data_IF_763208283592
#
_entry.id   IF_763208283592
#
_cell.length_a   1.000
_cell.length_b   1.000
_cell.length_c   1.000
_cell.angle_alpha   90.00
_cell.angle_beta   90.00
_cell.angle_gamma   90.00
#
_symmetry.space_group_name_H-M   'P 1'
#
loop_
_entity.id
_entity.type
_entity.pdbx_description
1 polymer ?
#
# COMPACT_ATOMS: atom_id res chain seq x y z
N UNK A 1 -14.77 8.11 14.58
CA UNK A 1 -14.30 6.69 14.76
C UNK A 1 -12.75 6.38 14.28
N UNK A 2 -12.37 7.35 14.04
CA UNK A 2 -11.08 7.55 13.86
C UNK A 2 -10.23 6.66 14.75
N UNK A 3 -10.03 7.72 15.86
CA UNK A 3 -9.21 6.73 17.09
C UNK A 3 -9.75 5.21 17.17
N UNK A 4 -10.51 4.35 17.13
CA UNK A 4 -11.15 3.61 17.31
C UNK A 4 -10.62 2.13 15.97
N UNK A 5 -10.70 3.35 15.20
CA UNK A 5 -10.48 2.43 13.59
C UNK A 5 -8.75 2.05 13.75
N UNK A 6 -7.78 3.08 14.13
CA UNK A 6 -6.29 3.36 14.57
C UNK A 6 -5.86 2.33 15.28
N UNK A 7 -6.92 2.56 16.60
CA UNK A 7 -6.57 1.40 17.93
C UNK A 7 -6.71 -0.11 17.18
N UNK A 8 -7.86 -0.31 16.42
CA UNK A 8 -7.65 -1.88 15.79
C UNK A 8 -6.70 -2.06 14.82
N UNK A 9 -6.34 -1.15 13.88
CA UNK A 9 -4.86 -1.07 13.11
C UNK A 9 -3.69 -1.61 14.04
N UNK A 10 -3.60 -1.07 14.94
CA UNK A 10 -2.00 -0.87 15.84
C UNK A 10 -2.62 -2.71 16.49
N UNK A 11 -3.39 -3.17 16.93
CA UNK A 11 -3.58 -3.79 17.37
C UNK A 11 -3.84 -5.68 16.82
N UNK A 12 -4.31 -4.87 14.98
CA UNK A 12 -3.98 -5.77 14.22
C UNK A 12 -2.60 -6.03 13.83
N UNK A 13 -1.47 -5.26 14.23
CA UNK A 13 -0.14 -5.26 14.12
C UNK A 13 0.35 -4.49 12.89
N UNK A 14 -0.06 -3.24 12.35
CA UNK A 14 0.00 -2.29 11.84
C UNK A 14 0.98 -1.85 12.10
N UNK A 15 2.25 -1.18 11.13
CA UNK A 15 3.37 -0.32 11.63
C UNK A 15 2.55 1.13 10.68
N UNK A 16 1.72 1.49 9.34
CA UNK A 16 1.93 2.26 9.16
C UNK A 16 0.56 2.46 8.74
N UNK A 17 -0.55 3.37 8.55
CA UNK A 17 -1.58 4.17 8.16
C UNK A 17 -1.34 4.84 6.96
N UNK A 18 -2.05 4.01 5.59
CA UNK A 18 -1.88 4.45 4.31
C UNK A 18 -3.23 5.32 3.97
N UNK A 19 -2.98 6.32 3.82
CA UNK A 19 -4.34 7.35 2.93
C UNK A 19 -4.09 8.53 1.97
N UNK A 20 -5.45 8.39 0.67
CA UNK A 20 -4.74 9.51 -0.24
C UNK A 20 -5.55 10.39 0.64
N UNK A 21 -5.16 11.93 -0.40
CA UNK A 21 -5.34 12.99 -0.04
C UNK A 21 -6.40 13.35 -1.16
N UNK A 22 -8.16 13.58 -0.94
CA UNK A 22 -8.91 13.69 -2.12
C UNK A 22 -9.01 15.38 -2.18
N UNK A 23 -8.42 16.05 -3.28
CA UNK A 23 -8.47 17.17 -3.68
C UNK A 23 -10.08 17.87 -3.79
N UNK A 24 -10.73 16.95 -4.73
CA UNK A 24 -11.87 17.44 -4.62
C UNK A 24 -12.98 18.10 -3.43
N UNK A 25 -13.04 16.84 -2.57
CA UNK A 25 -13.05 17.42 -1.04
C UNK A 25 -12.95 18.51 -0.34
N UNK A 26 -11.56 19.09 -0.46
CA UNK A 26 -10.49 20.27 0.19
C UNK A 26 -10.65 21.36 -0.45
N UNK A 27 -10.91 20.90 -1.99
CA UNK A 27 -11.17 22.14 -2.86
C UNK A 27 -11.91 22.14 -3.70
N UNK A 28 -13.39 22.28 -3.10
CA UNK A 28 -14.98 22.09 -3.99
C UNK A 28 -15.14 23.27 -5.26
N UNK A 29 -14.89 24.31 -5.09
CA UNK A 29 -14.83 25.23 -5.56
C UNK A 29 -13.56 25.88 -5.84
N UNK A 30 -13.15 26.54 -7.16
CA UNK A 30 -12.13 27.26 -7.64
C UNK A 30 -11.64 28.64 -6.32
N UNK A 31 -10.58 29.02 -6.23
CA UNK A 31 -10.02 30.44 -5.73
C UNK A 31 -10.96 30.69 -4.26
N UNK A 32 -12.32 29.57 -3.89
CA UNK A 32 -12.06 29.47 -2.45
C UNK A 32 -11.11 29.09 -1.40
N UNK A 33 -11.45 29.46 0.18
CA UNK A 33 -10.59 28.77 1.15
C UNK A 33 -10.40 26.87 1.24
N UNK A 34 -9.76 26.46 1.05
CA UNK A 34 -9.32 24.90 1.10
C UNK A 34 -10.28 24.43 2.66
N UNK A 35 -11.07 23.82 2.28
CA UNK A 35 -11.65 22.75 3.52
C UNK A 35 -11.05 21.74 4.01
N UNK A 36 -10.72 21.90 5.24
CA UNK A 36 -9.95 20.70 6.12
C UNK A 36 -10.91 20.79 7.71
N UNK A 37 -11.81 20.96 7.30
CA UNK A 37 -12.76 20.77 8.54
C UNK A 37 -13.98 19.19 8.51
N UNK A 38 -14.05 18.86 9.73
CA UNK A 38 -14.80 17.80 10.28
C UNK A 38 -14.26 16.14 9.74
N UNK A 39 -14.83 15.73 8.81
CA UNK A 39 -14.12 14.37 7.58
C UNK A 39 -12.90 15.09 7.07
N UNK A 40 -12.72 16.03 6.82
CA UNK A 40 -11.31 16.52 5.40
C UNK A 40 -10.61 17.17 6.59
N UNK A 41 -10.75 16.87 7.95
CA UNK A 41 -9.90 17.31 8.55
C UNK A 41 -8.04 16.38 8.81
N UNK A 42 -7.29 16.22 7.87
CA UNK A 42 -6.46 15.54 7.40
C UNK A 42 -5.32 15.72 8.15
N UNK A 43 -4.97 16.67 9.08
CA UNK A 43 -3.73 16.99 9.99
C UNK A 43 -4.54 16.63 11.11
N UNK A 44 -5.75 16.78 11.87
CA UNK A 44 -5.91 16.19 12.84
C UNK A 44 -6.12 14.57 12.67
N UNK A 45 -6.36 13.75 11.57
CA UNK A 45 -6.01 12.91 11.16
C UNK A 45 -4.80 12.01 11.49
N UNK A 46 -3.68 12.64 10.89
CA UNK A 46 -2.81 12.41 11.11
C UNK A 46 -2.14 12.41 12.35
N UNK A 47 -2.30 13.65 13.28
CA UNK A 47 -2.08 13.27 14.46
C UNK A 47 -2.73 12.52 15.26
N UNK A 48 -3.62 12.07 14.88
CA UNK A 48 -4.70 10.73 15.65
C UNK A 48 -3.71 9.72 15.82
N UNK A 49 -3.38 9.47 14.58
CA UNK A 49 -2.19 8.42 13.77
C UNK A 49 -0.75 8.30 14.72
N UNK A 50 -0.06 9.59 14.86
CA UNK A 50 0.87 9.81 15.73
C UNK A 50 0.76 9.47 17.23
N UNK A 51 -0.56 9.99 17.59
CA UNK A 51 -0.84 9.89 19.00
C UNK A 51 -1.04 8.14 19.31
N UNK A 52 -1.10 7.54 18.55
CA UNK A 52 -1.10 6.00 18.95
C UNK A 52 0.05 5.41 18.52
N UNK A 53 1.20 6.26 18.40
CA UNK A 53 2.46 5.26 17.46
C UNK A 53 2.82 4.59 16.60
N UNK A 54 1.97 4.94 15.42
CA UNK A 54 2.39 4.47 13.88
C UNK A 54 2.70 5.15 13.00
N UNK A 55 2.79 4.72 12.02
CA UNK A 55 3.61 5.61 10.90
C UNK A 55 2.48 6.21 9.95
N UNK A 56 3.07 7.21 8.98
CA UNK A 56 1.47 7.49 8.17
C UNK A 56 2.76 7.39 6.60
N UNK A 57 1.78 6.95 5.40
CA UNK A 57 2.21 7.17 4.01
C UNK A 57 1.40 8.06 3.34
N UNK A 58 1.39 9.29 3.19
CA UNK A 58 0.28 10.00 2.67
C UNK A 58 0.74 10.04 0.77
N UNK A 59 -0.73 9.78 0.22
CA UNK A 59 -0.76 9.96 -1.03
C UNK A 59 -1.15 10.87 -1.72
N UNK A 60 -0.44 11.82 -1.70
CA UNK A 60 -0.65 13.79 -2.50
C UNK A 60 -1.56 13.34 -3.89
N UNK A 61 -1.37 12.45 -4.78
CA UNK A 61 -2.35 12.18 -5.72
C UNK A 61 -1.35 13.60 -6.67
N UNK A 62 -2.19 14.28 -7.40
CA UNK A 62 -3.52 14.54 -7.40
C UNK A 62 -4.64 13.75 -7.78
N UNK A 63 -4.53 13.38 -9.20
CA UNK A 63 -5.23 12.17 -9.32
C UNK A 63 -5.13 10.90 -8.13
N UNK A 64 -5.68 10.11 -7.40
CA UNK A 64 -6.15 9.18 -6.52
C UNK A 64 -6.61 8.29 -7.04
N UNK A 65 -7.29 7.95 -8.10
CA UNK A 65 -8.63 6.88 -8.93
C UNK A 65 -9.59 6.82 -7.47
N UNK A 66 -9.28 5.71 -6.81
CA UNK A 66 -9.90 5.15 -5.51
C UNK A 66 -11.28 4.93 -5.56
N UNK A 67 -11.67 5.10 -7.29
CA UNK A 67 -13.22 4.54 -7.06
C UNK A 67 -13.83 6.02 -6.48
N UNK A 68 -13.41 7.36 -6.42
CA UNK A 68 -14.23 8.16 -6.28
C UNK A 68 -14.35 9.31 -7.15
N UNK A 69 -15.08 9.78 -6.95
CA UNK A 69 -15.76 11.23 -8.01
C UNK A 69 -14.62 11.76 -8.43
N UNK A 70 -14.56 11.76 -9.59
CA UNK A 70 -13.57 12.42 -10.84
C UNK A 70 -12.04 12.01 -10.20
N UNK A 71 -11.84 10.99 -9.68
CA UNK A 71 -10.12 10.20 -9.67
C UNK A 71 -9.93 10.87 -8.29
N UNK A 72 -10.79 11.83 -7.79
CA UNK A 72 -9.91 12.88 -6.58
C UNK A 72 -9.82 14.51 -7.15
N UNK A 73 -9.91 15.19 -8.52
CA UNK A 73 -9.68 15.86 -9.06
C UNK A 73 -10.98 16.90 -9.05
N UNK A 74 -10.93 18.20 -8.53
CA UNK A 74 -12.02 18.70 -8.38
C UNK A 74 -12.60 19.14 -9.76
N UNK A 75 -13.95 19.28 -9.70
CA UNK A 75 -14.81 19.17 -11.17
C UNK A 75 -14.57 20.75 -11.91
N UNK A 76 -14.11 22.17 -11.47
CA UNK A 76 -14.04 22.99 -11.52
C UNK A 76 -13.08 22.82 -12.48
N UNK A 77 -12.06 22.22 -12.37
CA UNK A 77 -10.99 21.85 -13.41
C UNK A 77 -11.15 21.59 -14.16
N UNK A 78 -12.20 21.17 -14.87
CA UNK A 78 -12.79 20.70 -16.44
C UNK A 78 -12.63 22.17 -16.58
N UNK A 79 -13.02 23.33 -16.37
CA UNK A 79 -13.72 24.12 -17.09
C UNK A 79 -11.76 25.30 -17.40
N UNK A 80 -10.99 24.80 -17.37
CA UNK A 80 -9.58 25.47 -17.08
C UNK A 80 -9.13 25.86 -18.36
N UNK A 81 -9.50 26.67 -19.00
CA UNK A 81 -8.83 26.93 -20.13
C UNK A 81 -8.34 26.38 -20.74
N UNK A 82 -8.12 25.11 -22.04
CA UNK A 82 -6.69 24.56 -22.85
C UNK A 82 -6.08 23.26 -21.74
N UNK A 83 -6.96 22.79 -20.65
CA UNK A 83 -6.41 22.09 -19.82
C UNK A 83 -6.71 20.32 -19.93
N UNK A 84 -5.48 19.86 -20.09
CA UNK A 84 -5.61 18.04 -20.29
C UNK A 84 -4.95 17.71 -19.19
N UNK A 85 -5.73 16.73 -18.83
CA UNK A 85 -5.50 16.07 -17.38
C UNK A 85 -3.99 15.39 -17.35
N UNK A 86 -3.73 14.83 -16.28
CA UNK A 86 -2.35 14.17 -16.33
C UNK A 86 -1.49 13.58 -17.49
N UNK A 87 -1.19 15.56 -17.95
CA UNK A 87 -0.37 15.34 -19.35
C UNK A 87 0.66 16.33 -19.19
N UNK A 88 1.28 16.78 -19.95
CA UNK A 88 2.72 17.66 -19.71
C UNK A 88 1.38 18.95 -20.45
N UNK A 89 0.92 19.27 -19.72
CA UNK A 89 -0.06 20.43 -19.57
C UNK A 89 0.09 21.36 -19.00
N UNK A 90 0.56 22.95 -19.32
CA UNK A 90 0.86 23.66 -18.40
C UNK A 90 -0.29 24.47 -17.42
N UNK A 91 -1.72 24.46 -17.88
CA UNK A 91 -2.60 25.04 -16.88
C UNK A 91 -2.96 23.46 -15.79
N UNK A 92 -2.48 21.79 -16.38
CA UNK A 92 -2.94 21.40 -15.08
C UNK A 92 -1.63 21.14 -14.35
N UNK A 93 -0.07 21.33 -14.53
CA UNK A 93 0.63 21.39 -13.93
C UNK A 93 1.04 22.33 -12.83
N UNK A 94 0.09 23.60 -13.17
CA UNK A 94 0.14 24.72 -12.18
C UNK A 94 -0.56 24.14 -11.24
N UNK A 95 -1.83 23.74 -11.41
CA UNK A 95 -2.47 23.27 -10.88
C UNK A 95 -2.56 22.22 -9.52
N UNK A 96 -1.96 21.36 -10.13
CA UNK A 96 -1.32 20.30 -9.82
C UNK A 96 -0.14 20.57 -8.25
N UNK A 97 0.65 21.87 -8.95
CA UNK A 97 1.65 22.17 -8.20
C UNK A 97 1.32 22.49 -6.87
N UNK A 98 0.31 23.33 -6.92
CA UNK A 98 -0.35 24.33 -6.30
C UNK A 98 -0.78 23.97 -5.23
N UNK A 99 -1.52 22.66 -5.69
CA UNK A 99 -2.39 21.99 -4.55
C UNK A 99 -1.17 20.96 -3.74
N UNK A 100 -0.07 20.25 -4.53
CA UNK A 100 0.63 19.15 -3.97
C UNK A 100 1.88 20.51 -2.56
N UNK A 101 2.08 21.42 -3.36
CA UNK A 101 2.61 22.66 -1.84
C UNK A 101 1.76 22.95 -1.31
N UNK A 102 0.57 23.00 -1.52
CA UNK A 102 -0.59 23.16 -0.64
C UNK A 102 -0.53 22.61 1.01
N UNK A 103 -0.81 20.98 0.83
CA UNK A 103 -0.74 19.74 1.32
C UNK A 103 0.75 19.45 1.86
N UNK A 104 1.48 19.71 0.78
CA UNK A 104 3.22 19.75 1.74
C UNK A 104 3.61 20.50 3.07
N UNK A 105 3.28 21.83 2.21
CA UNK A 105 3.07 23.24 3.33
C UNK A 105 2.50 22.90 4.71
N UNK A 106 1.59 22.47 4.50
CA UNK A 106 0.58 22.51 5.60
C UNK A 106 0.99 21.24 6.35
N UNK A 107 1.76 20.40 5.98
CA UNK A 107 2.23 18.98 6.66
C UNK A 107 3.46 19.15 7.97
N UNK A 108 4.22 20.38 6.93
CA UNK A 108 5.69 20.84 7.34
C UNK A 108 4.95 21.79 8.17
N UNK A 109 4.30 22.32 8.73
CA UNK A 109 4.19 23.03 9.15
C UNK A 109 3.48 23.17 11.09
N UNK A 110 2.69 21.94 10.77
CA UNK A 110 2.47 20.99 11.89
C UNK A 110 3.48 20.03 12.29
N UNK A 111 4.88 19.78 11.63
CA UNK A 111 5.59 19.15 11.93
C UNK A 111 5.40 17.83 11.82
N UNK A 112 4.89 17.50 11.09
CA UNK A 112 4.16 15.96 10.33
C UNK A 112 5.03 14.72 9.47
N UNK A 113 5.99 15.51 9.28
CA UNK A 113 6.99 14.72 8.47
C UNK A 113 8.30 14.29 9.50
N UNK A 114 8.56 12.79 8.96
CA UNK A 114 9.56 12.30 10.37
C UNK A 114 10.72 13.16 10.04
N UNK A 115 11.16 13.60 9.20
CA UNK A 115 12.06 14.41 9.09
C UNK A 115 12.10 15.62 9.93
N UNK A 116 10.96 15.86 10.43
CA UNK A 116 10.56 17.13 11.73
C UNK A 116 10.35 16.49 12.54
N UNK A 117 10.11 15.03 13.07
CA UNK A 117 9.69 14.50 14.21
C UNK A 117 8.50 13.70 13.89
N UNK A 118 7.75 14.24 13.04
CA UNK A 118 6.05 13.23 12.86
C UNK A 118 6.31 11.90 12.16
N UNK A 119 4.82 11.73 11.78
CA UNK A 119 4.47 10.09 11.36
C UNK A 119 4.38 9.69 10.06
N UNK A 120 4.70 11.09 9.10
CA UNK A 120 4.79 10.65 7.85
C UNK A 120 6.19 10.51 7.19
N UNK A 121 6.23 9.15 6.95
CA UNK A 121 7.78 8.58 6.41
C UNK A 121 7.80 8.52 5.14
N UNK A 122 6.47 8.72 4.09
CA UNK A 122 6.19 8.18 3.00
C UNK A 122 5.60 9.28 2.30
N UNK A 123 5.88 9.60 1.09
CA UNK A 123 4.70 10.18 0.11
C UNK A 123 4.56 9.79 -1.38
N UNK A 124 3.42 9.80 -1.61
CA UNK A 124 3.40 9.57 -2.65
C UNK A 124 2.34 10.53 -3.65
N UNK A 125 3.11 10.81 -5.52
CA UNK A 125 2.81 12.18 -6.20
C UNK A 125 2.05 10.70 -7.42
N UNK A 126 1.00 11.54 -8.42
CA UNK A 126 0.35 10.85 -9.17
C UNK A 126 -0.04 9.51 -8.53
N UNK A 127 -0.79 8.31 -9.18
CA UNK A 127 -1.29 6.90 -9.36
C UNK A 127 -1.87 6.01 -10.36
N UNK A 128 -0.83 5.31 -10.48
CA UNK A 128 -1.14 4.35 -11.40
C UNK A 128 -1.07 4.69 -12.63
N UNK A 129 -0.10 6.22 -12.98
CA UNK A 129 0.30 6.42 -14.36
C UNK A 129 0.62 6.36 -15.59
N UNK A 130 1.36 5.25 -15.25
CA UNK A 130 1.95 4.19 -16.41
C UNK A 130 0.73 3.41 -17.27
N UNK A 131 -0.44 3.10 -16.66
CA UNK A 131 -1.28 2.32 -17.54
C UNK A 131 -1.83 3.46 -18.78
N UNK A 132 -1.42 4.93 -19.07
CA UNK A 132 -2.23 5.50 -19.87
C UNK A 132 -1.06 6.53 -20.02
N UNK A 133 0.39 6.63 -19.80
CA UNK A 133 1.57 6.86 -20.21
C UNK A 133 1.40 6.81 -21.91
N UNK A 134 1.39 5.86 -22.70
CA UNK A 134 1.77 5.60 -23.37
C UNK A 134 1.15 6.35 -24.66
N UNK A 135 -0.23 6.67 -23.71
CA UNK A 135 -1.73 7.37 -25.40
C UNK A 135 -0.95 8.81 -24.88
N UNK A 136 -0.53 9.29 -24.12
CA UNK A 136 0.19 11.04 -24.22
C UNK A 136 1.16 10.94 -25.20
N UNK A 137 1.69 10.37 -25.50
CA UNK A 137 2.85 9.94 -26.38
C UNK A 137 4.10 10.77 -25.86
N UNK A 138 4.43 11.56 -26.34
CA UNK A 138 6.12 12.15 -25.53
C UNK A 138 5.82 13.01 -24.86
N UNK A 139 4.36 13.24 -24.42
CA UNK A 139 4.08 13.84 -23.44
C UNK A 139 3.98 13.58 -22.18
N UNK A 140 3.62 11.91 -22.21
CA UNK A 140 3.13 11.05 -21.18
C UNK A 140 4.79 11.18 -20.19
N UNK A 141 5.89 10.61 -21.03
CA UNK A 141 7.07 10.73 -19.74
C UNK A 141 7.52 12.20 -19.45
N UNK A 142 7.28 13.32 -20.06
CA UNK A 142 7.55 14.83 -19.79
C UNK A 142 6.84 15.07 -18.95
N UNK A 143 5.81 14.57 -18.97
CA UNK A 143 4.96 14.25 -17.20
C UNK A 143 5.44 13.89 -16.09
N UNK A 144 5.48 12.50 -16.57
CA UNK A 144 6.09 11.78 -15.40
C UNK A 144 7.62 12.58 -14.47
N UNK A 145 8.55 12.62 -15.49
CA UNK A 145 9.59 13.37 -14.98
C UNK A 145 9.29 14.74 -14.30
N UNK A 146 8.13 15.70 -15.07
CA UNK A 146 8.09 17.03 -14.01
C UNK A 146 7.48 16.74 -12.45
N UNK A 147 6.55 15.34 -12.66
CA UNK A 147 5.72 15.12 -11.74
C UNK A 147 6.84 15.11 -10.35
N UNK A 148 7.55 13.68 -10.83
CA UNK A 148 8.84 13.39 -9.98
C UNK A 148 9.65 14.33 -9.78
N UNK A 149 10.15 15.43 -9.75
CA UNK A 149 10.76 16.42 -10.03
C UNK A 149 10.09 17.42 -9.12
N UNK A 150 9.17 18.26 -9.66
CA UNK A 150 8.75 18.98 -8.68
C UNK A 150 8.15 18.22 -7.38
N UNK A 151 8.00 16.98 -7.40
CA UNK A 151 7.59 16.63 -5.69
C UNK A 151 8.79 16.50 -5.08
N UNK A 152 9.77 16.14 -5.46
CA UNK A 152 11.13 16.07 -5.09
C UNK A 152 11.68 17.10 -4.82
N UNK A 153 11.62 18.68 -5.09
CA UNK A 153 11.50 19.87 -4.85
C UNK A 153 10.86 20.33 -3.73
N UNK A 154 9.36 20.11 -3.22
CA UNK A 154 8.65 19.88 -2.16
C UNK A 154 9.95 19.76 -1.13
N UNK A 155 10.84 18.84 -0.95
CA UNK A 155 11.88 18.82 -0.16
C UNK A 155 10.81 18.34 1.45
N UNK A 156 10.35 17.35 1.37
CA UNK A 156 9.11 16.73 2.65
C UNK A 156 10.49 16.33 3.24
N UNK A 157 11.93 16.07 2.84
CA UNK A 157 12.84 15.00 3.75
C UNK A 157 12.47 13.60 3.64
N UNK A 158 11.45 13.24 3.44
CA UNK A 158 11.10 12.06 3.20
C UNK A 158 11.00 11.44 1.86
N UNK A 159 10.95 10.39 1.52
CA UNK A 159 11.47 9.21 -0.06
C UNK A 159 9.62 9.37 -0.54
N UNK A 160 9.74 9.55 -1.70
CA UNK A 160 8.76 9.67 -2.68
C UNK A 160 8.37 8.65 -3.28
N UNK A 161 6.82 8.17 -3.51
CA UNK A 161 6.79 6.82 -4.13
C UNK A 161 5.87 7.17 -6.03
N UNK A 162 5.65 6.42 -6.35
CA UNK A 162 4.90 5.93 -7.63
C UNK A 162 4.59 5.03 -7.85
N UNK A 163 2.95 4.43 -7.72
CA UNK A 163 2.78 3.23 -8.22
C UNK A 163 2.36 2.78 -9.37
N UNK A 164 2.63 1.63 -9.87
CA UNK A 164 2.90 1.64 -10.76
C UNK A 164 3.64 2.04 -12.51
N UNK A 165 4.45 2.24 -11.79
CA UNK A 165 5.57 3.39 -12.70
C UNK A 165 6.83 2.83 -12.72
N UNK A 166 7.32 2.17 -13.65
CA UNK A 166 8.48 1.15 -13.96
C UNK A 166 9.76 1.75 -14.23
N UNK A 167 9.35 3.41 -15.11
CA UNK A 167 9.97 4.21 -15.74
C UNK A 167 10.32 5.57 -14.30
N UNK A 168 9.91 5.23 -12.81
CA UNK A 168 9.65 6.19 -11.93
C UNK A 168 11.34 6.76 -12.15
N UNK A 169 11.28 8.39 -12.08
CA UNK A 169 12.91 8.54 -12.07
C UNK A 169 13.92 8.79 -10.65
N UNK A 170 14.77 9.07 -10.67
CA UNK A 170 15.76 8.66 -9.29
C UNK A 170 15.28 10.17 -8.72
N UNK A 171 14.94 10.59 -7.52
CA UNK A 171 14.87 9.30 -5.93
C UNK A 171 13.85 8.51 -5.86
N UNK A 172 12.95 8.99 -6.82
CA UNK A 172 11.26 8.63 -6.42
C UNK A 172 11.30 6.41 -6.82
N UNK A 173 10.53 6.28 -5.60
CA UNK A 173 10.94 4.78 -5.84
C UNK A 173 9.16 3.94 -6.30
N UNK A 174 9.63 3.76 -7.36
CA UNK A 174 8.44 2.42 -8.07
C UNK A 174 8.03 1.70 -7.47
N UNK A 175 6.25 1.54 -7.26
CA UNK A 175 6.15 0.32 -6.30
C UNK A 175 4.79 -0.39 -6.92
N UNK A 176 4.34 -1.91 -6.32
CA UNK A 176 3.66 -2.45 -6.90
C UNK A 176 1.96 -2.18 -6.44
N UNK A 177 1.00 -2.39 -7.38
CA UNK A 177 -0.32 -2.99 -6.87
C UNK A 177 -0.67 -4.22 -7.10
N UNK A 178 -2.14 -4.30 -6.59
CA UNK A 178 -2.44 -5.42 -6.89
C UNK A 178 -2.99 -6.83 -6.07
N UNK A 179 -3.42 -8.03 -6.63
CA UNK A 179 -3.75 -8.99 -5.47
C UNK A 179 -2.31 -9.82 -5.17
N UNK A 180 -1.59 -9.61 -6.14
CA UNK A 180 -0.68 -10.65 -6.23
C UNK A 180 1.31 -10.49 -6.48
N UNK A 181 1.30 -8.97 -6.14
CA UNK A 181 2.49 -8.83 -6.04
C UNK A 181 3.70 -9.61 -5.72
N UNK A 182 3.91 -10.27 -4.60
CA UNK A 182 4.44 -11.27 -4.54
C UNK A 182 4.85 -12.42 -5.78
N UNK A 183 3.61 -12.74 -6.38
CA UNK A 183 4.22 -12.78 -7.41
C UNK A 183 4.90 -12.14 -9.07
N UNK A 184 4.28 -11.10 -9.11
CA UNK A 184 3.84 -10.23 -10.30
C UNK A 184 4.96 -8.96 -10.32
N UNK A 185 5.34 -8.25 -9.25
CA UNK A 185 6.16 -7.65 -9.19
C UNK A 185 7.60 -7.92 -9.57
N UNK A 186 8.17 -7.35 -10.52
CA UNK A 186 9.45 -7.45 -11.14
C UNK A 186 10.62 -6.84 -9.95
N UNK A 187 10.30 -5.57 -9.03
CA UNK A 187 11.34 -5.87 -8.16
C UNK A 187 10.88 -4.06 -8.51
N UNK A 188 11.70 -3.21 -8.12
CA UNK A 188 12.00 -1.63 -7.89
C UNK A 188 13.24 -1.49 -9.35
N UNK A 189 12.91 -0.28 -10.14
CA UNK A 189 13.72 0.04 -11.27
C UNK A 189 14.80 0.56 -11.04
N UNK A 190 15.61 -0.19 -9.78
CA UNK A 190 17.16 0.42 -9.06
C UNK A 190 17.15 -0.65 -7.93
N UNK A 191 18.62 -1.27 -7.89
CA UNK A 191 18.69 -2.17 -6.88
C UNK A 191 18.83 -1.18 -5.62
N UNK A 192 19.35 -0.02 -5.85
CA UNK A 192 19.50 0.64 -4.36
C UNK A 192 17.56 1.21 -4.29
N UNK A 193 16.45 0.90 -4.45
CA UNK A 193 15.40 1.09 -3.93
C UNK A 193 14.54 -0.08 -3.40
N UNK A 194 13.86 0.17 -2.04
CA UNK A 194 13.32 -1.06 -1.80
C UNK A 194 12.27 -1.21 -2.09
N UNK A 195 11.87 -2.41 -2.17
CA UNK A 195 10.43 -3.63 -2.68
C UNK A 195 9.74 -2.77 -1.96
N UNK A 196 8.13 -2.29 -2.60
CA UNK A 196 7.10 -1.40 -2.27
C UNK A 196 6.15 -1.96 -2.73
N UNK A 197 4.87 -2.47 -2.07
CA UNK A 197 3.50 -3.10 -2.24
C UNK A 197 2.43 -2.03 -1.55
N UNK A 198 2.26 -1.07 -2.16
CA UNK A 198 1.18 -0.18 -1.97
C UNK A 198 0.12 -0.08 -2.04
N UNK A 199 -0.17 -1.37 -2.72
CA UNK A 199 -2.27 -1.84 -2.47
C UNK A 199 -2.15 -3.07 -2.78
N UNK A 200 -1.82 -3.86 -1.78
CA UNK A 200 -2.38 -5.03 -1.49
C UNK A 200 -4.06 -5.38 -1.65
N UNK A 201 -5.13 -5.91 -2.42
CA UNK A 201 -5.93 -5.82 -2.98
C UNK A 201 -6.67 -6.73 -1.54
N UNK A 202 -7.56 -6.42 -0.44
CA UNK A 202 -8.04 -7.47 0.47
C UNK A 202 -9.70 -7.69 0.01
N UNK A 203 -10.24 -7.08 -1.32
CA UNK A 203 -11.12 -7.43 -1.77
C UNK A 203 -11.22 -7.08 -3.38
N UNK A 204 -12.37 -6.45 -3.59
CA UNK A 204 -12.52 -5.81 -5.44
C UNK A 204 -13.35 -4.57 -4.40
N UNK A 205 -13.65 -3.72 -5.31
CA UNK A 205 -14.75 -2.50 -5.21
C UNK A 205 -15.75 -3.51 -6.01
N UNK A 206 -16.60 -2.67 -5.30
CA UNK A 206 -18.56 -3.25 -5.40
C UNK A 206 -18.87 -2.51 -6.29
N UNK A 207 -19.51 -2.67 -7.15
CA UNK A 207 -20.48 -1.40 -8.46
C UNK A 207 -21.59 -2.22 -8.20
N UNK A 208 -22.97 -1.52 -8.46
CA UNK A 208 -24.29 -1.48 -8.48
C UNK A 208 -24.51 -2.99 -9.35
N UNK A 209 -25.61 -3.39 -9.02
CA UNK A 209 -26.24 -4.83 -9.65
C UNK A 209 -24.95 -5.86 -9.21
N UNK A 210 -23.60 -5.77 -9.07
CA UNK A 210 -22.57 -6.95 -9.16
C UNK A 210 -23.02 -7.71 -7.50
N UNK A 211 -22.38 -8.93 -7.55
CA UNK A 211 -22.21 -10.32 -6.32
C UNK A 211 -20.86 -9.86 -5.55
N UNK A 212 -21.06 -9.47 -4.53
CA UNK A 212 -19.68 -8.87 -3.46
C UNK A 212 -18.38 -10.28 -3.77
N UNK A 213 -17.26 -9.85 -4.54
CA UNK A 213 -16.07 -10.19 -5.00
C UNK A 213 -15.54 -10.59 -3.41
N UNK A 214 -15.33 -11.39 -2.65
CA UNK A 214 -14.61 -11.96 -1.47
C UNK A 214 -13.04 -12.33 -2.10
N UNK A 215 -12.34 -11.83 -0.83
CA UNK A 215 -10.45 -12.55 -1.28
C UNK A 215 -10.09 -12.44 0.07
N UNK A 216 -9.83 -14.98 0.40
CA UNK A 216 -9.89 -15.03 1.87
C UNK A 216 -8.46 -14.60 2.23
N UNK A 217 -8.56 -14.65 3.53
CA UNK A 217 -7.76 -14.34 4.48
C UNK A 217 -5.88 -14.97 4.30
N UNK A 218 -5.96 -16.68 3.87
CA UNK A 218 -5.60 -17.28 3.26
C UNK A 218 -4.38 -16.88 2.04
N UNK A 219 -5.42 -16.10 1.42
CA UNK A 219 -4.68 -15.94 -0.04
C UNK A 219 -4.17 -14.85 0.26
N UNK A 220 -4.60 -13.95 1.17
CA UNK A 220 -4.28 -12.38 1.00
C UNK A 220 -2.56 -12.50 2.00
N UNK A 221 -2.77 -13.95 3.14
CA UNK A 221 -1.79 -13.75 3.79
C UNK A 221 -0.13 -14.72 2.95
N UNK A 222 -0.74 -15.82 2.33
CA UNK A 222 -0.37 -16.07 0.87
C UNK A 222 0.72 -15.15 0.26
N UNK A 223 0.23 -14.14 -0.20
CA UNK A 223 1.11 -13.40 -1.00
C UNK A 223 1.52 -12.35 -0.11
N UNK A 224 1.08 -11.64 1.16
CA UNK A 224 2.18 -10.91 1.85
C UNK A 224 3.64 -11.66 2.43
N UNK A 225 3.29 -13.15 2.81
CA UNK A 225 4.69 -13.91 2.97
C UNK A 225 5.43 -14.33 2.19
N UNK A 226 4.78 -14.52 0.52
CA UNK A 226 5.75 -14.35 -0.54
C UNK A 226 6.33 -13.36 -1.07
N UNK A 227 5.81 -12.32 -1.07
CA UNK A 227 6.53 -10.79 -1.02
C UNK A 227 7.32 -10.56 -0.40
N UNK A 228 7.44 -10.71 1.23
CA UNK A 228 8.59 -10.74 2.16
C UNK A 228 9.55 -11.52 1.81
N UNK A 229 9.30 -12.96 1.79
CA UNK A 229 10.03 -14.12 1.56
C UNK A 229 11.63 -13.65 0.16
N UNK A 230 10.15 -12.77 -0.61
CA UNK A 230 11.45 -12.34 -2.25
C UNK A 230 12.14 -10.98 -1.61
N UNK A 231 12.08 -10.61 -0.76
CA UNK A 231 12.71 -9.40 -0.11
C UNK A 231 12.28 -8.08 -0.04
N UNK A 232 10.80 -8.14 -0.15
CA UNK A 232 9.61 -6.96 0.04
C UNK A 232 10.04 -6.43 1.32
N UNK A 233 9.49 -5.48 1.35
CA UNK A 233 9.99 -4.58 2.68
C UNK A 233 8.90 -3.79 3.51
N UNK A 234 7.71 -3.46 2.40
CA UNK A 234 6.48 -2.84 3.00
C UNK A 234 5.43 -3.45 2.04
N UNK A 235 4.48 -3.57 3.09
CA UNK A 235 3.06 -3.99 2.42
C UNK A 235 1.90 -3.28 3.22
N UNK A 236 1.05 -2.73 2.26
CA UNK A 236 -0.03 -1.59 2.66
C UNK A 236 -1.55 -3.01 1.93
N UNK A 237 -2.55 -3.00 2.74
CA UNK A 237 -3.72 -3.75 2.99
C UNK A 237 -4.24 -2.63 2.23
N UNK A 238 -5.06 -2.56 0.76
CA UNK A 238 -6.20 -1.63 0.13
C UNK A 238 -7.50 -2.32 0.57
N UNK A 239 -8.26 -2.21 0.84
CA UNK A 239 -8.38 -1.54 2.31
C UNK A 239 -8.17 -2.19 3.41
N UNK A 240 -7.75 -1.52 4.48
CA UNK A 240 -7.95 -2.08 5.88
C UNK A 240 -8.84 -1.93 6.74
N UNK A 241 -9.30 -0.74 6.05
CA UNK A 241 -10.63 0.08 6.65
C UNK A 241 -11.39 0.86 5.46
N UNK A 242 -12.36 0.10 4.61
CA UNK A 242 -12.93 0.91 3.73
C UNK A 242 -13.63 2.26 4.35
N UNK A 243 -14.66 1.58 4.97
CA UNK A 243 -15.78 2.73 5.06
C UNK A 243 -16.90 3.59 3.96
N UNK A 244 -17.32 4.10 4.56
CA UNK A 244 -18.69 4.50 3.31
C UNK A 244 -18.65 6.13 2.33
N UNK A 245 -18.78 5.74 1.46
CA UNK A 245 -18.56 6.71 0.17
C UNK A 245 -19.92 7.92 0.54
N UNK A 246 -19.77 8.52 1.51
CA UNK A 246 -21.13 9.63 2.04
C UNK A 246 -21.18 11.01 1.48
N UNK A 247 -22.17 10.87 1.56
CA UNK A 247 -22.96 12.15 0.30
C UNK A 247 -23.14 11.96 -1.32
N UNK A 248 -22.76 12.78 -2.19
CA UNK A 248 -23.02 12.59 -3.20
C UNK A 248 -21.66 12.97 -4.13
N UNK A 249 -20.54 13.26 -3.67
CA UNK A 249 -18.96 14.05 -4.57
C UNK A 249 -18.14 12.29 -3.83
N UNK A 250 -18.22 11.79 -3.09
CA UNK A 250 -17.67 10.36 -2.78
C UNK A 250 -17.35 9.28 -3.73
N UNK A 251 -18.43 8.75 -3.94
CA UNK A 251 -18.46 7.15 -5.04
C UNK A 251 -17.98 8.10 -6.60
N UNK A 252 -17.16 7.43 -7.53
CA UNK A 252 -17.46 7.16 -8.47
C UNK A 252 -17.85 5.59 -9.14
N UNK A 253 -18.78 4.99 -9.45
CA UNK A 253 -19.14 4.08 -10.15
C UNK A 253 -19.64 2.44 -9.67
N UNK A 254 -19.31 2.92 -8.05
CA UNK A 254 -19.58 1.67 -6.85
C UNK A 254 -20.00 2.21 -6.00
N UNK A 255 -20.70 1.31 -4.90
CA UNK A 255 -21.82 1.69 -4.16
C UNK A 255 -21.39 2.87 -2.97
N UNK A 256 -22.66 2.64 -1.98
CA UNK A 256 -22.94 3.67 -0.78
C UNK A 256 -20.86 3.18 -0.03
N UNK A 257 -21.49 1.77 -0.08
CA UNK A 257 -20.36 0.85 1.11
C UNK A 257 -19.01 0.84 0.32
N UNK A 258 -17.68 1.16 1.12
CA UNK A 258 -16.90 1.13 0.35
C UNK A 258 -15.80 -0.27 0.91
N UNK A 259 -15.75 -1.57 0.52
CA UNK A 259 -14.66 -2.53 0.70
C UNK A 259 -15.16 -3.09 1.79
N UNK A 260 -16.45 -3.07 2.40
CA UNK A 260 -16.56 -4.04 3.47
C UNK A 260 -16.16 -5.38 3.78
N UNK A 261 -15.87 -6.04 2.67
CA UNK A 261 -14.46 -7.06 2.75
C UNK A 261 -13.12 -6.77 3.50
N UNK A 262 -12.91 -5.73 4.08
CA UNK A 262 -11.72 -4.98 4.16
C UNK A 262 -11.48 -6.08 6.06
N UNK A 263 -10.52 -6.00 6.32
CA UNK A 263 -9.83 -6.63 7.49
C UNK A 263 -10.92 -5.81 8.88
N UNK A 264 -11.03 -4.72 8.73
CA UNK A 264 -12.00 -4.17 9.54
C UNK A 264 -13.33 -3.26 8.74
N UNK A 265 -14.68 -3.91 8.72
CA UNK A 265 -15.65 -3.34 8.03
C UNK A 265 -16.11 -2.34 8.05
N UNK A 266 -16.84 -2.01 7.04
CA UNK A 266 -17.68 -0.31 6.32
C UNK A 266 -18.07 0.27 7.77
N UNK A 267 -18.10 -0.84 9.00
CA UNK A 267 -19.17 0.01 10.26
C UNK A 267 -17.86 -0.13 11.37
N UNK A 268 -16.81 -0.44 11.27
CA UNK A 268 -15.67 -0.20 11.96
C UNK A 268 -15.49 -1.69 12.86
N UNK A 269 -15.78 -2.79 12.38
CA UNK A 269 -16.02 -4.03 13.36
C UNK A 269 -15.05 -4.39 12.59
N UNK A 270 -14.24 -5.53 13.48
CA UNK A 270 -13.13 -6.42 12.88
C UNK A 270 -13.75 -7.59 12.44
N UNK A 271 -13.12 -7.89 11.12
CA UNK A 271 -13.88 -8.94 10.34
C UNK A 271 -13.47 -10.32 10.41
N UNK A 272 -13.40 -11.43 11.37
CA UNK A 272 -13.08 -12.68 11.37
C UNK A 272 -13.57 -13.45 10.24
N UNK A 273 -12.31 -14.56 9.63
CA UNK A 273 -11.03 -14.79 10.88
C UNK A 273 -10.20 -13.69 9.95
N UNK A 274 -10.33 -12.77 9.07
CA UNK A 274 -9.62 -12.55 8.23
C UNK A 274 -8.48 -11.39 8.69
N UNK A 275 -9.23 -10.61 9.83
CA UNK A 275 -8.27 -9.64 10.91
C UNK A 275 -7.51 -10.45 11.89
N UNK A 276 -8.26 -11.40 11.90
CA UNK A 276 -7.11 -12.21 13.29
C UNK A 276 -5.93 -13.07 12.28
N UNK A 277 -6.15 -13.96 11.43
CA UNK A 277 -5.28 -14.89 10.54
C UNK A 277 -4.19 -13.37 10.20
N UNK A 278 -4.23 -11.86 9.93
CA UNK A 278 -3.40 -11.30 9.42
C UNK A 278 -2.55 -10.38 10.55
N UNK A 279 -3.09 -10.86 11.64
CA UNK A 279 -2.71 -9.92 13.08
C UNK A 279 -1.75 -11.41 13.07
N UNK A 280 -1.71 -12.31 13.13
CA UNK A 280 -0.77 -13.56 13.45
C UNK A 280 0.01 -13.44 12.49
N UNK A 281 -0.25 -13.12 11.25
CA UNK A 281 1.10 -13.57 10.01
C UNK A 281 2.46 -12.17 10.64
N UNK A 282 1.33 -10.58 10.67
CA UNK A 282 2.41 -9.57 11.62
C UNK A 282 3.43 -10.21 12.72
N UNK A 283 2.64 -10.65 13.79
CA UNK A 283 3.30 -11.21 14.71
C UNK A 283 4.73 -11.80 14.34
N UNK A 284 4.13 -12.99 13.37
CA UNK A 284 5.33 -14.07 13.26
C UNK A 284 6.21 -13.14 12.49
N UNK A 285 6.07 -12.31 10.99
CA UNK A 285 6.89 -11.57 10.40
C UNK A 285 8.04 -10.67 11.57
N UNK A 286 7.42 -9.87 12.45
CA UNK A 286 7.85 -9.22 13.58
C UNK A 286 8.70 -9.75 14.68
N UNK A 287 8.83 -10.93 14.86
CA UNK A 287 9.58 -12.21 15.05
C UNK A 287 10.81 -12.74 14.15
N UNK A 288 10.34 -12.21 12.97
CA UNK A 288 11.72 -12.22 11.85
C UNK A 288 12.57 -11.23 11.42
N UNK A 289 11.89 -9.87 12.14
CA UNK A 289 12.32 -8.86 12.25
C UNK A 289 14.24 -8.51 12.02
N UNK A 290 14.78 -9.08 12.80
CA UNK A 290 16.28 -8.61 12.73
C UNK A 290 16.83 -9.71 12.04
N UNK A 291 16.59 -10.71 11.52
CA UNK A 291 17.03 -11.57 10.54
C UNK A 291 16.67 -11.17 9.03
N UNK A 292 15.54 -10.38 8.94
CA UNK A 292 14.88 -9.85 7.65
C UNK A 292 15.44 -8.47 7.16
N UNK A 293 16.05 -7.82 8.32
CA UNK A 293 16.64 -6.54 7.90
C UNK A 293 17.78 -6.80 8.00
N UNK A 294 18.90 -7.64 8.00
CA UNK A 294 20.36 -7.94 8.29
C UNK A 294 20.61 -8.91 7.22
N UNK A 295 20.34 -10.26 7.18
CA UNK A 295 20.48 -11.09 7.12
C UNK A 295 20.30 -11.09 5.08
N UNK A 296 21.70 -12.10 4.53
CA UNK A 296 21.06 -11.83 3.38
C UNK A 296 20.33 -13.15 2.67
N UNK A 297 19.23 -13.04 1.74
CA UNK A 297 18.27 -14.29 1.03
C UNK A 297 18.75 -14.99 0.06
N UNK A 298 18.48 -16.52 0.41
CA UNK A 298 19.11 -17.52 -0.23
C UNK A 298 17.81 -18.23 -0.60
N UNK A 299 17.55 -18.55 -1.68
CA UNK A 299 16.67 -19.68 -2.48
C UNK A 299 17.41 -20.94 -2.74
N UNK A 300 16.50 -21.65 -2.29
CA UNK A 300 16.46 -23.71 -2.53
C UNK A 300 15.28 -24.14 -2.87
N UNK A 301 15.55 -25.01 -4.07
CA UNK A 301 14.65 -26.13 -4.20
C UNK A 301 14.31 -27.01 -3.62
N UNK A 302 13.00 -27.22 -3.24
CA UNK A 302 12.43 -28.55 -2.46
C UNK A 302 11.42 -29.31 -2.69
N UNK A 303 11.35 -29.16 -4.29
CA UNK A 303 10.60 -29.63 -4.81
C UNK A 303 10.01 -28.88 -6.49
N UNK A 304 9.41 -29.79 -7.43
CA UNK A 304 9.05 -29.01 -8.37
C UNK A 304 8.20 -27.64 -8.02
N UNK A 305 7.46 -27.57 -7.35
CA UNK A 305 6.63 -26.46 -6.82
C UNK A 305 6.83 -25.83 -5.25
N UNK A 306 7.93 -26.25 -4.71
CA UNK A 306 8.11 -26.13 -3.34
C UNK A 306 9.76 -24.97 -3.80
N UNK A 307 9.97 -24.01 -2.98
CA UNK A 307 10.46 -23.76 -2.62
C UNK A 307 11.10 -23.35 -1.22
N UNK A 308 12.12 -23.02 -0.94
CA UNK A 308 12.42 -22.48 0.74
C UNK A 308 13.16 -20.74 0.21
N UNK A 309 13.27 -19.85 1.29
CA UNK A 309 13.68 -18.72 0.84
C UNK A 309 14.03 -18.57 2.45
N UNK A 310 15.96 -18.28 2.35
CA UNK A 310 16.65 -18.77 3.89
C UNK A 310 16.95 -16.68 4.04
N UNK A 311 17.02 -16.27 5.48
CA UNK A 311 17.49 -15.17 5.57
C UNK A 311 18.39 -15.89 6.61
N UNK A 312 20.13 -16.22 6.40
CA UNK A 312 20.83 -16.43 7.21
C UNK A 312 22.02 -15.30 6.83
N UNK A 313 22.29 -14.85 8.49
CA UNK A 313 23.40 -13.70 8.91
C UNK A 313 24.35 -14.70 9.11
N UNK A 314 25.62 -14.06 9.58
CA UNK A 314 26.80 -14.03 10.19
C UNK A 314 26.75 -14.71 11.49
N UNK A 315 25.34 -13.97 12.35
CA UNK A 315 24.99 -14.57 13.63
C UNK A 315 24.33 -15.73 13.00
N UNK A 316 23.75 -16.80 13.94
CA UNK A 316 23.18 -18.07 14.62
C UNK A 316 21.46 -17.89 14.16
N UNK A 317 21.23 -16.92 13.67
CA UNK A 317 19.81 -16.09 13.49
C UNK A 317 19.57 -16.85 12.11
N UNK A 318 18.50 -17.12 11.76
CA UNK A 318 18.16 -17.72 10.86
C UNK A 318 16.37 -17.89 10.82
N UNK A 319 16.05 -17.04 9.31
CA UNK A 319 14.28 -17.02 9.55
C UNK A 319 14.29 -17.82 7.98
N UNK A 320 13.44 -18.78 7.46
CA UNK A 320 13.51 -19.57 6.73
C UNK A 320 11.81 -19.09 6.21
N UNK A 321 11.06 -19.13 4.90
CA UNK A 321 10.06 -19.59 3.92
C UNK A 321 10.07 -20.65 3.33
N UNK A 322 9.18 -21.61 3.71
CA UNK A 322 8.57 -22.63 2.77
C UNK A 322 8.05 -22.86 2.43
N UNK A 323 7.47 -22.25 0.44
CA UNK A 323 6.90 -22.28 -0.01
C UNK A 323 6.16 -23.66 -0.94
N UNK A 324 4.68 -24.34 -0.94
CA UNK A 324 4.28 -24.52 -1.89
C UNK A 324 3.13 -24.08 -3.17
N UNK A 325 3.87 -23.58 -3.58
CA UNK A 325 2.93 -23.31 -5.23
C UNK A 325 1.83 -24.35 -5.50
N UNK A 326 1.70 -25.49 -5.43
CA UNK A 326 0.98 -26.49 -5.98
C UNK A 326 -0.49 -25.56 -5.27
N UNK A 327 -1.43 -26.32 -6.54
CA UNK A 327 -2.80 -25.24 -6.39
C UNK A 327 -3.83 -26.83 -5.79
N UNK A 328 -3.91 -27.65 -6.19
CA UNK A 328 -4.44 -29.11 -5.76
C UNK A 328 -3.53 -29.91 -4.78
N UNK A 329 -2.68 -30.27 -4.49
CA UNK A 329 -1.93 -31.14 -3.68
C UNK A 329 -0.82 -30.44 -2.45
N UNK A 330 -1.12 -30.63 -1.09
CA UNK A 330 -0.20 -30.44 -0.27
C UNK A 330 1.06 -31.67 -0.34
N UNK A 331 2.59 -31.12 -0.01
CA UNK A 331 3.74 -31.44 -0.09
C UNK A 331 4.07 -32.03 0.95
N UNK A 332 5.02 -33.10 1.04
CA UNK A 332 5.73 -33.30 1.97
C UNK A 332 7.60 -32.96 1.33
N UNK A 333 8.09 -31.85 2.56
CA UNK A 333 9.47 -31.67 1.75
C UNK A 333 10.53 -31.80 3.14
N UNK A 334 11.25 -31.98 2.35
CA UNK A 334 13.19 -31.80 3.43
C UNK A 334 13.46 -30.43 3.91
N UNK A 335 13.68 -29.96 4.73
CA UNK A 335 14.57 -28.40 5.18
C UNK A 335 15.29 -28.75 6.25
N UNK A 336 16.35 -28.37 6.51
CA UNK A 336 17.55 -28.42 6.89
C UNK A 336 17.12 -29.96 7.93
N UNK A 337 17.75 -31.56 6.70
CA UNK A 337 17.28 -32.37 7.89
C UNK A 337 15.61 -32.90 9.05
N UNK A 338 14.93 -31.68 8.15
CA UNK A 338 13.85 -32.17 9.01
C UNK A 338 12.89 -32.25 7.85
N UNK A 339 11.13 -32.94 8.38
CA UNK A 339 10.54 -33.11 7.21
C UNK A 339 9.18 -32.05 7.80
N UNK A 340 8.82 -31.50 6.65
CA UNK A 340 8.10 -30.77 6.47
C UNK A 340 6.37 -30.83 5.65
N UNK A 341 5.22 -30.83 6.39
CA UNK A 341 3.71 -30.54 5.33
C UNK A 341 3.71 -29.46 5.26
N UNK A 342 3.78 -29.20 3.69
CA UNK A 342 3.13 -27.61 3.25
C UNK A 342 1.77 -28.11 2.96
N UNK A 343 0.74 -27.38 3.49
CA UNK A 343 -0.65 -27.18 2.83
C UNK A 343 -0.40 -26.62 1.01
N UNK A 344 -1.28 -27.59 0.55
CA UNK A 344 -1.43 -26.52 -1.01
C UNK A 344 -1.21 -24.81 -1.30
N UNK A 345 -0.98 -24.01 -2.12
CA UNK A 345 -0.69 -22.67 -1.97
C UNK A 345 -0.83 -21.83 -0.74
N UNK A 346 0.38 -22.37 -0.36
CA UNK A 346 0.61 -21.98 1.55
C UNK A 346 2.12 -21.72 1.51
N UNK A 347 2.27 -20.97 2.64
CA UNK A 347 3.85 -20.26 2.64
C UNK A 347 3.60 -20.46 4.52
N UNK A 348 4.60 -21.67 4.72
CA UNK A 348 5.50 -21.90 6.64
C UNK A 348 6.07 -21.05 6.70
N UNK A 349 6.33 -20.05 7.83
CA UNK A 349 7.36 -19.13 8.30
C UNK A 349 7.91 -19.81 9.51
N UNK A 350 9.50 -19.79 9.53
CA UNK A 350 9.71 -20.79 10.75
C UNK A 350 10.76 -19.66 10.94
N UNK A 351 10.50 -18.81 11.91
CA UNK A 351 11.61 -17.57 12.71
C UNK A 351 13.25 -18.04 13.13
N UNK A 352 13.30 -19.14 13.36
CA UNK A 352 14.41 -20.29 13.71
C UNK A 352 15.00 -20.88 13.24
N UNK A 353 14.28 -20.85 11.67
CA UNK A 353 14.59 -22.29 10.57
C UNK A 353 14.10 -23.84 11.25
N UNK A 354 13.43 -24.01 11.97
CA UNK A 354 13.24 -24.73 12.55
C UNK A 354 11.88 -25.04 13.12
N UNK A 355 11.14 -24.58 13.74
CA UNK A 355 9.94 -24.41 14.07
C UNK A 355 8.49 -23.52 13.13
N UNK A 356 7.83 -24.19 12.74
CA UNK A 356 6.56 -23.71 12.32
C UNK A 356 5.58 -22.70 12.80
N UNK A 357 5.87 -21.55 12.88
CA UNK A 357 5.40 -20.67 13.80
C UNK A 357 4.22 -19.93 13.06
N UNK A 358 4.03 -20.15 11.58
CA UNK A 358 2.85 -19.33 10.71
C UNK A 358 2.88 -20.33 9.71
N UNK A 359 1.51 -20.64 9.24
CA UNK A 359 1.16 -20.95 7.67
C UNK A 359 0.13 -20.48 7.33
N UNK A 360 -0.09 -20.05 6.09
CA UNK A 360 -0.80 -19.35 5.37
C UNK A 360 -2.15 -19.95 5.39
N UNK A 361 -2.00 -20.95 5.29
CA UNK A 361 -3.37 -22.27 4.94
C UNK A 361 -3.86 -22.90 5.84
N UNK A 362 -3.25 -22.26 7.65
CA UNK A 362 -3.74 -23.00 8.32
C UNK A 362 -4.49 -21.76 8.91
N UNK A 363 -6.13 -22.16 9.69
CA UNK A 363 -6.58 -20.88 10.03
C UNK A 363 -6.09 -21.50 11.84
N UNK A 364 -6.04 -20.28 13.05
CA UNK A 364 -6.08 -20.88 13.81
C UNK A 364 -7.56 -20.25 15.32
#
# INVERSE_FOLDING_TARGET
MWPSLISKAKEGGLDVIQTYVFWNLHEPRQGQQFDFSGRADIVRFIKEIHAQGLYVTLRIGPFIESEWTYGGLPFWLHDVPGIVFRSDNQPFKDHMQKFAAKIVSMMKSENLYASQGGPIILSQIENEYQTIESDFGDKGPSYVRWAAAMAVRLQTGVPWLMCKQDDAPDPVINTCNGYRCGQTFKGPNSPNKPSVWTENWTSFLQVYGNETKKRSAQDIAFHVALFIAKNGSYVNYYMYHGGTNFGRTAAAFVTTSYYDEAPIDEYGLIRQPKWGHLKELHATIKSCSQTLLTAVQQTFSLGQHQKAYVFQGKSKECTAFLVNRNRTHAARVKFQNTSYILPRWSVSILPDCKSVAFNTAKNF
#
